data_IF_097950266499
#
_entry.id   IF_097950266499
#
_cell.length_a   1.000
_cell.length_b   1.000
_cell.length_c   1.000
_cell.angle_alpha   90.00
_cell.angle_beta   90.00
_cell.angle_gamma   90.00
#
_symmetry.space_group_name_H-M   'P 1'
#
loop_
_entity.id
_entity.type
_entity.pdbx_description
1 polymer ?
#
# COMPACT_ATOMS: atom_id res chain seq x y z
N UNK A 1 30.87 -15.04 13.32
CA UNK A 1 30.43 -14.69 12.20
C UNK A 1 29.85 -14.95 11.30
N UNK A 2 28.12 -14.36 11.86
CA UNK A 2 27.30 -14.62 10.49
C UNK A 2 26.58 -13.51 10.59
N UNK A 3 27.08 -12.17 9.57
CA UNK A 3 26.60 -11.53 8.63
C UNK A 3 26.49 -11.88 6.98
N UNK A 4 25.35 -12.30 6.59
CA UNK A 4 24.56 -12.55 5.54
C UNK A 4 25.49 -11.14 4.67
N UNK A 5 26.07 -10.95 3.21
CA UNK A 5 26.18 -10.01 2.72
C UNK A 5 25.65 -10.45 1.46
N UNK A 6 24.85 -9.36 0.54
CA UNK A 6 24.65 -9.75 -0.99
C UNK A 6 23.23 -8.66 -1.11
N UNK A 7 23.09 -8.99 -2.32
CA UNK A 7 22.10 -8.77 -3.35
C UNK A 7 20.46 -9.35 -2.54
N UNK A 8 19.74 -8.23 -2.52
CA UNK A 8 18.17 -8.36 -2.05
C UNK A 8 17.12 -7.38 -2.94
N UNK A 9 16.27 -8.37 -3.31
CA UNK A 9 15.60 -7.75 -3.79
C UNK A 9 13.80 -8.30 -3.56
N UNK A 10 12.89 -7.48 -3.08
CA UNK A 10 11.26 -8.29 -3.04
C UNK A 10 10.69 -7.81 -3.85
N UNK A 11 9.63 -8.35 -4.53
CA UNK A 11 8.26 -7.63 -5.49
C UNK A 11 7.66 -7.81 -4.98
N UNK A 12 6.34 -6.74 -4.61
CA UNK A 12 4.95 -7.70 -4.20
C UNK A 12 3.99 -6.83 -4.98
N UNK A 13 2.35 -7.63 -5.32
CA UNK A 13 1.96 -7.17 -5.89
C UNK A 13 1.02 -6.43 -5.14
N UNK A 14 0.51 -5.22 -5.94
CA UNK A 14 -0.33 -4.32 -5.58
C UNK A 14 -1.43 -4.29 -5.57
N UNK A 15 -2.31 -3.80 -4.49
CA UNK A 15 -4.15 -4.07 -5.20
C UNK A 15 -4.79 -3.34 -5.77
N UNK A 16 -5.63 -3.50 -6.52
CA UNK A 16 -6.10 -2.62 -7.64
C UNK A 16 -6.46 -1.21 -6.87
N UNK A 17 -6.70 -0.95 -5.96
CA UNK A 17 -7.08 0.41 -5.22
C UNK A 17 -5.64 0.63 -4.12
N UNK A 18 -4.79 0.66 -4.78
CA UNK A 18 -3.49 1.85 -4.64
C UNK A 18 -3.49 2.72 -5.42
N UNK A 19 -3.04 4.08 -4.56
CA UNK A 19 -2.67 5.16 -4.59
C UNK A 19 -1.24 5.42 -5.12
N UNK A 20 -0.59 4.39 -6.52
CA UNK A 20 0.61 4.45 -7.09
C UNK A 20 1.37 6.36 -6.69
N UNK A 21 0.47 6.89 -7.26
CA UNK A 21 1.14 8.39 -7.29
C UNK A 21 1.52 8.93 -5.68
N UNK A 22 0.87 8.25 -4.88
CA UNK A 22 1.31 8.61 -3.59
C UNK A 22 2.16 7.67 -2.39
N UNK A 23 2.91 6.60 -3.04
CA UNK A 23 3.65 5.80 -2.23
C UNK A 23 4.95 7.03 -1.85
N UNK A 24 4.94 6.10 -0.59
CA UNK A 24 6.30 7.13 0.14
C UNK A 24 6.80 5.52 0.72
N UNK A 25 8.18 6.22 0.84
CA UNK A 25 9.60 5.15 1.64
C UNK A 25 10.09 5.88 2.35
N UNK A 26 10.98 5.28 3.74
CA UNK A 26 11.53 5.96 4.67
C UNK A 26 12.47 4.84 5.28
N UNK A 27 13.66 5.41 5.45
CA UNK A 27 14.59 4.15 6.07
C UNK A 27 14.87 4.83 7.13
N UNK A 28 14.75 4.27 8.51
CA UNK A 28 15.19 4.75 9.79
C UNK A 28 15.71 3.24 10.97
N UNK A 29 16.88 3.42 11.07
CA UNK A 29 17.53 2.42 11.99
C UNK A 29 17.73 0.84 11.38
N UNK A 30 18.08 1.47 9.50
CA UNK A 30 18.03 -0.44 9.39
C UNK A 30 16.78 -0.84 9.15
N UNK A 31 15.97 -0.18 9.30
CA UNK A 31 14.49 -0.59 8.87
C UNK A 31 13.72 0.20 7.34
N UNK A 32 13.52 -0.44 6.67
CA UNK A 32 12.75 0.15 5.28
C UNK A 32 11.39 0.28 5.55
N UNK A 33 10.45 1.24 5.75
CA UNK A 33 9.44 1.65 5.85
C UNK A 33 8.94 1.97 4.70
N UNK A 34 7.55 1.55 3.71
CA UNK A 34 6.93 1.71 2.61
C UNK A 34 5.39 2.06 2.85
N UNK A 35 4.92 3.17 2.60
CA UNK A 35 3.36 3.11 2.89
C UNK A 35 2.61 3.44 1.54
N UNK A 36 1.83 2.57 1.06
CA UNK A 36 1.50 2.45 -0.08
C UNK A 36 0.02 3.25 0.43
N UNK A 37 -0.88 3.90 0.01
CA UNK A 37 -2.26 4.38 0.16
C UNK A 37 -2.84 3.58 -0.51
N UNK A 38 -4.11 3.75 -0.32
CA UNK A 38 -5.12 3.20 -0.94
C UNK A 38 -5.99 4.26 -1.68
N UNK A 39 -6.62 4.28 -2.89
CA UNK A 39 -7.28 5.44 -3.63
C UNK A 39 -8.84 5.41 -2.84
N UNK A 40 -9.41 6.39 -2.84
CA UNK A 40 -10.56 6.99 -2.20
C UNK A 40 -11.38 6.19 -3.05
N UNK A 41 -12.45 5.47 -1.88
CA UNK A 41 -13.60 4.53 -2.77
C UNK A 41 -14.03 5.60 -3.04
N UNK A 42 -15.34 4.87 -4.44
CA UNK A 42 -16.07 6.19 -5.06
C UNK A 42 -17.08 6.60 -4.05
N UNK A 43 -17.41 7.70 -4.19
CA UNK A 43 -18.12 8.07 -3.45
C UNK A 43 -19.78 7.20 -3.68
N UNK A 44 -19.72 6.58 -2.66
CA UNK A 44 -21.39 5.30 -2.44
C UNK A 44 -22.66 6.22 -2.63
N UNK A 45 -22.97 6.36 -3.84
CA UNK A 45 -24.51 6.61 -3.91
C UNK A 45 -25.42 5.86 -2.80
N UNK A 46 -26.02 5.87 -1.78
CA UNK A 46 -26.50 5.14 -0.76
C UNK A 46 -28.01 5.53 -2.10
N UNK A 47 -28.69 4.58 -2.45
CA UNK A 47 -29.45 3.96 -2.90
C UNK A 47 -30.89 3.86 -1.97
N UNK A 48 -31.63 4.85 -1.31
CA UNK A 48 -33.11 4.23 -0.33
C UNK A 48 -33.66 3.49 -1.05
N UNK A 49 -33.71 1.93 -0.80
CA UNK A 49 -34.79 1.85 -1.63
C UNK A 49 -36.15 1.79 -0.64
N UNK A 50 -37.55 2.72 -1.04
CA UNK A 50 -38.27 2.29 0.28
C UNK A 50 -39.42 1.23 -0.26
N UNK A 51 -39.51 0.70 0.41
CA UNK A 51 -40.50 -0.71 0.58
C UNK A 51 -42.04 -0.24 1.19
N UNK A 52 -42.40 -1.03 0.28
CA UNK A 52 -44.19 -0.71 0.60
C UNK A 52 -44.79 -1.93 1.52
#
# INVERSE_FOLDING_TARGET
MNRQYGKFSRSFSLPENANVEKIEAKMANGVLEIIIPKAEPPKNQRRTIQIQ
#
